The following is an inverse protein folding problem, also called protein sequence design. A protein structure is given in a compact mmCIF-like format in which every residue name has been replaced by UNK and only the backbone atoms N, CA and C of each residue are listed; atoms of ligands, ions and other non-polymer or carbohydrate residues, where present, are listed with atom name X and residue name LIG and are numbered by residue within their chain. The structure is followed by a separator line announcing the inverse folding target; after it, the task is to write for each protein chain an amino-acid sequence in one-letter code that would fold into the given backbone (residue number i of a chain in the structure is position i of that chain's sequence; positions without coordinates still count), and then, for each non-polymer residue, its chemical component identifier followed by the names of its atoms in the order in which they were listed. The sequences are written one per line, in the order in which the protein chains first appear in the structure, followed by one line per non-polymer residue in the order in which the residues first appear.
data_IF_273746288380
#
_entry.id   IF_273746288380
#
_cell.length_a   1.000
_cell.length_b   1.000
_cell.length_c   1.000
_cell.angle_alpha   90.00
_cell.angle_beta   90.00
_cell.angle_gamma   90.00
#
_symmetry.space_group_name_H-M   'P 1'
#
loop_
_entity.id
_entity.type
_entity.pdbx_description
1 polymer ?
#
# COMPACT_ATOMS: atom_id res chain seq x y z
N UNK A 1 -28.55 12.66 -0.33
CA UNK A 1 -27.88 12.14 -0.29
C UNK A 1 -27.24 12.04 -0.31
N UNK A 2 -26.83 11.67 -0.06
CA UNK A 2 -26.35 10.83 -0.04
C UNK A 2 -25.50 10.32 -0.19
N UNK A 3 -26.18 10.55 0.02
CA UNK A 3 -24.63 10.61 -0.25
C UNK A 3 -24.11 9.41 -0.58
N UNK A 4 -23.92 8.79 -1.71
CA UNK A 4 -23.23 6.95 -2.13
C UNK A 4 -22.08 7.25 -2.14
N UNK A 5 -21.26 7.63 -1.32
CA UNK A 5 -19.76 7.37 -1.08
C UNK A 5 -19.02 6.21 -1.05
N UNK A 6 -18.84 5.71 -1.99
CA UNK A 6 -18.02 4.62 -2.05
C UNK A 6 -16.79 4.10 -1.01
N UNK A 7 -16.89 3.93 -0.12
CA UNK A 7 -15.55 3.48 0.33
C UNK A 7 -14.30 3.55 -0.01
N UNK A 8 -12.95 4.25 0.24
CA UNK A 8 -11.88 4.21 -0.79
C UNK A 8 -10.96 2.47 0.53
N UNK A 9 -10.61 1.84 -0.14
CA UNK A 9 -9.67 0.79 0.37
C UNK A 9 -8.57 1.13 0.14
N UNK A 10 -8.00 1.26 1.08
CA UNK A 10 -6.68 1.45 1.30
C UNK A 10 -5.60 0.09 1.95
N UNK A 11 -4.85 -0.23 1.27
CA UNK A 11 -3.45 -1.23 1.63
C UNK A 11 -2.50 -0.48 2.18
N UNK A 12 -2.05 -0.61 3.12
CA UNK A 12 -0.63 -0.15 3.50
C UNK A 12 0.15 -1.10 4.25
N UNK A 13 1.22 -1.04 3.04
CA UNK A 13 2.55 -2.24 3.34
C UNK A 13 3.94 -1.60 4.37
N UNK A 14 4.09 -1.79 5.38
CA UNK A 14 4.59 -0.82 6.30
C UNK A 14 5.10 -2.26 7.46
N UNK A 15 6.09 -2.37 7.35
CA UNK A 15 6.79 -3.04 8.51
C UNK A 15 6.84 -2.57 10.02
N UNK A 16 6.23 -1.12 9.87
CA UNK A 16 6.73 -0.84 11.55
C UNK A 16 5.52 -0.61 12.00
N UNK A 17 5.48 -0.92 13.37
CA UNK A 17 4.12 -0.78 14.00
C UNK A 17 3.59 0.50 14.49
N UNK A 18 4.57 1.29 14.74
CA UNK A 18 4.29 2.37 14.80
C UNK A 18 3.78 3.60 14.19
N UNK A 19 4.64 3.09 12.39
CA UNK A 19 3.64 3.90 11.44
C UNK A 19 2.70 3.44 10.80
N UNK A 20 2.11 2.21 11.12
CA UNK A 20 1.16 1.86 10.72
C UNK A 20 0.13 2.60 11.71
N UNK A 21 0.14 2.64 13.37
CA UNK A 21 -0.35 3.05 14.08
C UNK A 21 -0.96 4.40 13.70
N UNK A 22 0.33 5.09 12.92
CA UNK A 22 0.01 6.67 12.79
C UNK A 22 -0.73 6.92 11.66
N UNK A 23 -0.70 5.94 10.75
CA UNK A 23 -1.48 6.12 9.20
C UNK A 23 -2.95 5.73 10.03
N UNK A 24 -3.37 4.82 10.59
CA UNK A 24 -4.39 4.24 10.77
C UNK A 24 -5.22 5.36 11.89
N UNK A 25 -4.49 5.88 12.63
CA UNK A 25 -5.28 7.00 13.49
C UNK A 25 -5.46 8.59 12.89
N UNK A 26 -4.33 8.56 11.41
CA UNK A 26 -4.95 9.62 10.77
C UNK A 26 -6.03 9.38 9.82
N UNK A 27 -6.72 7.95 9.65
CA UNK A 27 -7.38 7.65 8.73
C UNK A 27 -8.24 7.75 9.24
N UNK A 28 -8.50 7.07 10.75
CA UNK A 28 -9.43 7.24 12.02
C UNK A 28 -10.28 8.70 12.15
N UNK A 29 -9.29 9.95 11.93
CA UNK A 29 -9.75 11.43 11.85
C UNK A 29 -10.33 11.81 10.68
N UNK A 30 -10.21 11.43 9.97
CA UNK A 30 -10.75 11.66 8.38
C UNK A 30 -12.00 11.80 8.39
N UNK A 31 -12.36 12.76 7.85
CA UNK A 31 -14.21 12.68 7.41
C UNK A 31 -14.21 11.39 6.09
N UNK A 32 -13.64 11.24 5.54
CA UNK A 32 -13.37 10.38 3.97
C UNK A 32 -14.15 9.03 4.54
N UNK A 33 -14.72 8.38 3.63
CA UNK A 33 -15.34 6.91 4.04
C UNK A 33 -13.75 6.22 3.12
N UNK A 34 -13.04 5.72 4.43
CA UNK A 34 -12.03 4.76 4.10
C UNK A 34 -12.15 3.51 4.92
N UNK A 35 -11.42 2.52 4.23
CA UNK A 35 -11.28 1.22 4.95
C UNK A 35 -9.81 0.96 4.96
N UNK A 36 -8.95 0.54 6.09
CA UNK A 36 -7.74 0.85 5.89
C UNK A 36 -7.18 -1.11 6.76
N UNK A 37 -6.32 -1.49 5.59
CA UNK A 37 -5.99 -2.89 5.52
C UNK A 37 -4.35 -2.71 5.57
N UNK A 38 -3.65 -2.98 6.58
CA UNK A 38 -2.27 -3.08 6.64
C UNK A 38 -1.50 -5.04 6.52
N UNK A 39 -0.60 -4.82 6.22
CA UNK A 39 0.16 -5.48 5.65
C UNK A 39 1.65 -5.22 6.26
N UNK A 40 2.38 -6.32 6.83
CA UNK A 40 3.72 -6.17 7.42
C UNK A 40 5.20 -6.26 6.19
N UNK A 41 4.88 -6.74 5.46
CA UNK A 41 6.26 -7.23 4.29
C UNK A 41 5.84 -7.67 3.28
N UNK A 42 6.47 -7.33 1.99
CA UNK A 42 6.25 -8.02 0.70
C UNK A 42 5.48 -8.97 0.49
N UNK A 43 6.03 -10.00 0.69
CA UNK A 43 5.38 -11.26 0.98
C UNK A 43 3.69 -11.15 1.18
N UNK A 44 3.65 -10.71 2.43
CA UNK A 44 2.15 -10.48 2.74
C UNK A 44 1.46 -9.61 1.49
N UNK A 45 2.29 -8.58 1.35
CA UNK A 45 1.12 -7.65 0.41
C UNK A 45 1.09 -8.09 -0.85
N UNK A 46 1.71 -9.23 -1.19
CA UNK A 46 1.66 -9.88 -2.53
C UNK A 46 0.58 -10.77 -2.42
N UNK A 47 0.69 -11.53 -1.51
CA UNK A 47 -0.64 -12.88 -0.85
C UNK A 47 -2.08 -11.67 -0.70
N UNK A 48 -1.91 -10.77 -0.19
CA UNK A 48 -3.30 -9.81 -0.06
C UNK A 48 -3.76 -9.78 -1.48
N UNK A 49 -2.48 -8.93 -2.70
CA UNK A 49 -3.30 -8.86 -3.97
C UNK A 49 -3.57 -9.87 -4.77
N UNK A 50 -2.99 -11.19 -4.06
CA UNK A 50 -3.03 -12.27 -4.94
C UNK A 50 -4.20 -13.10 -4.49
N UNK A 51 -4.89 -12.85 -3.40
CA UNK A 51 -5.63 -13.39 -2.20
C UNK A 51 -5.20 -15.13 -1.83
N UNK A 52 -4.10 -15.36 -1.65
CA UNK A 52 -3.44 -16.01 -1.36
C UNK A 52 -2.57 -16.20 0.46
N UNK A 53 -2.36 -17.63 0.71
CA UNK A 53 -1.84 -17.48 2.15
C UNK A 53 -3.21 -17.59 2.97
N UNK A 54 -2.93 -16.73 4.13
CA UNK A 54 -3.60 -16.01 4.80
C UNK A 54 -4.91 -15.28 4.28
N UNK A 55 -4.49 -14.55 3.12
CA UNK A 55 -5.52 -13.70 2.38
C UNK A 55 -6.32 -14.64 1.21
N UNK A 56 -6.54 -15.98 1.85
CA UNK A 56 -7.65 -16.55 0.10
C UNK A 56 -8.99 -16.15 0.63
N UNK A 57 -9.55 -15.78 1.64
CA UNK A 57 -10.89 -15.28 1.52
C UNK A 57 -11.49 -13.94 1.05
N UNK A 58 -11.77 -13.58 0.26
CA UNK A 58 -12.33 -12.18 -1.04
C UNK A 58 -12.72 -10.96 0.02
N UNK A 59 -13.25 -11.68 1.30
CA UNK A 59 -13.36 -10.73 2.21
C UNK A 59 -12.44 -9.94 3.44
N UNK A 60 -11.86 -11.15 3.30
CA UNK A 60 -10.15 -10.25 4.04
C UNK A 60 -9.33 -9.46 3.28
N UNK A 61 -9.51 -9.77 2.06
CA UNK A 61 -8.91 -9.25 1.25
C UNK A 61 -9.49 -8.36 -0.17
N UNK A 62 -9.63 -7.70 0.12
CA UNK A 62 -10.84 -7.27 -1.08
C UNK A 62 -9.83 -6.02 -1.90
N UNK A 63 -10.18 -6.06 -3.34
CA UNK A 63 -8.92 -5.28 -3.96
C UNK A 63 -9.36 -3.87 -3.91
N UNK A 64 -7.85 -3.23 -3.52
CA UNK A 64 -7.40 -1.86 -3.21
C UNK A 64 -7.65 -1.25 -4.21
N UNK A 65 -8.32 0.36 -3.76
CA UNK A 65 -8.13 1.16 -4.83
C UNK A 65 -6.99 2.16 -4.22
N UNK A 66 -6.29 1.74 -3.95
CA UNK A 66 -4.90 3.06 -3.68
C UNK A 66 -4.00 1.82 -2.55
N UNK A 67 -2.43 1.45 -2.98
CA UNK A 67 -2.01 0.98 -1.86
C UNK A 67 -0.80 2.32 -1.56
N UNK A 68 -0.39 1.98 -0.21
CA UNK A 68 0.84 3.04 0.37
C UNK A 68 1.52 1.60 0.39
N UNK A 69 3.03 2.06 0.21
CA UNK A 69 3.91 1.55 -0.10
C UNK A 69 5.09 2.04 0.59
N UNK A 70 5.67 0.95 1.94
CA UNK A 70 7.12 1.48 2.28
C UNK A 70 7.65 0.51 1.40
N UNK A 71 8.98 1.66 1.07
CA UNK A 71 10.07 0.67 0.55
C UNK A 71 10.83 -0.45 1.37
N UNK A 72 11.27 -0.13 2.42
CA UNK A 72 11.67 -1.08 3.10
C UNK A 72 11.47 -2.11 3.97
N UNK A 73 11.29 -3.20 3.44
CA UNK A 73 10.22 -4.24 4.04
C UNK A 73 11.11 -5.51 4.19
N UNK A 74 11.16 -6.45 5.38
CA UNK A 74 11.61 -7.77 4.80
C UNK A 74 10.98 -8.73 4.53
N UNK A 75 12.12 -9.97 4.24
CA UNK A 75 10.93 -10.70 3.07
C UNK A 75 11.22 -10.27 1.59
N UNK A 76 10.45 -9.37 1.25
CA UNK A 76 10.30 -9.08 -0.25
C UNK A 76 10.31 -7.14 0.22
N UNK A 77 10.74 -6.63 -0.54
CA UNK A 77 11.21 -5.42 -0.74
C UNK A 77 10.04 -4.44 -1.37
N UNK A 78 9.84 -3.73 -0.97
CA UNK A 78 8.64 -2.64 -1.45
C UNK A 78 8.74 -2.10 -2.97
N UNK A 79 10.36 -1.73 -3.32
CA UNK A 79 10.38 -2.07 -4.89
C UNK A 79 10.56 -3.23 -5.93
N UNK A 80 10.56 -4.41 -5.27
CA UNK A 80 10.19 -5.30 -5.95
C UNK A 80 8.75 -5.87 -6.13
N UNK A 81 7.98 -5.51 -4.76
CA UNK A 81 6.53 -5.56 -5.13
C UNK A 81 6.14 -4.56 -5.99
N UNK A 82 6.72 -3.18 -6.31
CA UNK A 82 6.29 -2.41 -7.36
C UNK A 82 6.59 -2.87 -8.45
N UNK A 83 7.46 -3.19 -8.56
CA UNK A 83 8.10 -3.61 -9.99
C UNK A 83 7.21 -4.87 -10.43
N UNK A 84 6.38 -5.75 -9.35
CA UNK A 84 5.95 -6.94 -9.55
C UNK A 84 4.25 -6.33 -10.06
N UNK A 85 3.77 -5.64 -9.38
CA UNK A 85 2.78 -4.92 -9.65
C UNK A 85 2.42 -3.77 -10.35
N UNK A 86 3.34 -3.16 -11.12
CA UNK A 86 2.94 -2.47 -12.14
C UNK A 86 3.41 -3.72 -13.66
N UNK A 87 4.34 -5.10 -13.83
CA UNK A 87 3.95 -5.73 -14.71
C UNK A 87 2.60 -6.46 -14.52
N UNK A 88 1.67 -6.36 -13.65
CA UNK A 88 0.79 -7.75 -13.78
C UNK A 88 -0.59 -6.63 -14.43
N UNK A 89 -1.08 -7.48 -15.50
CA UNK A 89 -2.37 -6.76 -16.23
C UNK A 89 -3.24 -6.41 -15.02
N UNK A 90 -3.72 -7.35 -14.16
CA UNK A 90 -4.64 -7.15 -12.95
C UNK A 90 -4.37 -6.30 -11.82
N UNK A 91 -3.03 -5.76 -11.49
CA UNK A 91 -2.64 -5.07 -10.85
C UNK A 91 -2.16 -3.58 -10.96
N UNK A 92 -2.11 -3.56 -12.10
CA UNK A 92 -0.92 -2.08 -12.16
C UNK A 92 -1.78 -0.95 -12.42
N UNK A 93 -3.33 -1.24 -12.81
CA UNK A 93 -4.06 0.08 -12.80
C UNK A 93 -4.47 0.55 -11.36
N UNK A 94 -4.22 -0.23 -10.54
CA UNK A 94 -3.88 0.32 -8.61
C UNK A 94 -3.10 1.36 -8.81
N UNK A 95 -3.56 2.68 -7.86
CA UNK A 95 -2.34 3.69 -7.77
C UNK A 95 -1.45 3.23 -6.62
N UNK A 96 -0.24 3.35 -7.06
CA UNK A 96 1.09 3.54 -5.43
C UNK A 96 1.54 4.38 -5.15
N UNK A 97 1.76 4.83 -3.87
CA UNK A 97 1.75 6.19 -3.46
C UNK A 97 2.81 5.33 -2.24
N UNK A 98 4.35 5.81 -2.90
CA UNK A 98 5.43 5.34 -1.89
C UNK A 98 6.11 6.28 -0.77
N UNK A 99 5.78 5.91 0.33
CA UNK A 99 6.42 5.79 1.78
C UNK A 99 7.86 5.74 1.94
N UNK A 100 8.24 6.77 2.24
CA UNK A 100 9.99 6.48 2.50
C UNK A 100 10.11 7.68 3.58
N UNK A 101 11.79 7.31 3.93
CA UNK A 101 12.16 8.65 5.22
C UNK A 101 12.74 9.28 3.91
N UNK A 102 13.05 10.49 4.45
CA UNK A 102 14.03 11.55 3.79
C UNK A 102 15.47 11.31 3.10
N UNK A 103 15.78 10.29 3.59
CA UNK A 103 16.94 10.06 3.12
C UNK A 103 17.16 9.07 2.38
N UNK A 104 16.41 8.56 1.66
CA UNK A 104 16.17 7.32 0.37
C UNK A 104 15.66 8.13 -0.52
N UNK A 105 16.72 9.57 -1.60
CA UNK A 105 16.11 9.73 -2.93
C UNK A 105 16.54 9.14 -4.02
N UNK A 106 17.72 8.19 -3.40
CA UNK A 106 17.98 7.13 -4.29
C UNK A 106 16.86 6.20 -4.95
N UNK A 107 16.61 5.49 -3.63
CA UNK A 107 14.84 5.20 -3.68
C UNK A 107 13.75 5.59 -4.21
N UNK A 108 13.86 6.98 -3.82
CA UNK A 108 12.49 7.57 -4.41
C UNK A 108 12.42 7.73 -6.20
N UNK A 109 14.00 8.07 -6.53
CA UNK A 109 14.20 7.77 -8.05
C UNK A 109 14.17 6.79 -8.81
N UNK A 110 14.28 5.37 -7.95
CA UNK A 110 14.32 4.43 -8.96
C UNK A 110 12.99 3.98 -8.35
N UNK A 111 11.86 4.66 -7.44
CA UNK A 111 10.39 4.15 -7.69
C UNK A 111 9.77 4.74 -8.63
N UNK A 112 10.12 5.88 -9.20
CA UNK A 112 9.37 7.15 -10.12
C UNK A 112 9.73 5.96 -11.65
N UNK A 113 10.88 5.49 -11.53
CA UNK A 113 11.00 5.04 -12.64
C UNK A 113 10.10 3.49 -12.85
N UNK A 114 10.28 2.99 -11.94
CA UNK A 114 9.11 1.39 -11.71
C UNK A 114 8.26 1.77 -11.68
N UNK A 115 7.30 2.82 -11.95
CA UNK A 115 5.77 3.07 -12.10
C UNK A 115 5.19 4.13 -10.92
N UNK A 116 5.70 4.32 -9.66
CA UNK A 116 4.77 4.60 -8.93
C UNK A 116 3.81 6.33 -9.01
N UNK A 117 3.27 6.20 -8.62
CA UNK A 117 2.25 7.33 -8.97
C UNK A 117 2.86 8.63 -8.00
N UNK A 118 2.89 8.51 -6.70
CA UNK A 118 3.73 9.78 -5.99
C UNK A 118 4.22 8.72 -4.80
N UNK A 119 5.28 9.88 -4.42
CA UNK A 119 5.61 8.81 -2.68
C UNK A 119 5.46 10.38 -1.74
N UNK A 120 5.80 9.85 -0.77
CA UNK A 120 5.69 10.61 0.30
C UNK A 120 6.53 10.31 1.65
N UNK A 121 6.90 11.16 2.15
CA UNK A 121 8.23 10.85 3.32
C UNK A 121 7.23 10.92 4.42
N UNK A 122 7.82 9.96 5.02
CA UNK A 122 7.36 9.62 6.49
C UNK A 122 7.65 11.09 7.46
N UNK A 123 6.77 10.62 8.51
CA UNK A 123 6.91 11.72 9.54
C UNK A 123 8.25 11.71 10.99
#
# INVERSE_FOLDING_TARGET
MDDARIPIRILLADDDADDRMLVQEAFGESRLANELFCVEDGVQLMDFLYRRGAFIEPTLAPRPGLILLDLNMPRMGGRECLIEIKADPSLRDIPVIILTTSKAEEDIWQSYQSGANSFITKP
#
